data_IF_687908315482
#
_entry.id   IF_687908315482
#
_cell.length_a   1.000
_cell.length_b   1.000
_cell.length_c   1.000
_cell.angle_alpha   90.00
_cell.angle_beta   90.00
_cell.angle_gamma   90.00
#
_symmetry.space_group_name_H-M   'P 1'
#
loop_
_entity.id
_entity.type
_entity.pdbx_description
1 polymer ?
#
# COMPACT_ATOMS: atom_id res chain seq x y z
N UNK A 1 -21.06 7.85 -12.63
CA UNK A 1 -19.69 7.09 -12.92
C UNK A 1 -19.40 6.19 -11.38
N UNK A 2 -19.41 5.13 -11.27
CA UNK A 2 -19.15 5.32 -9.97
C UNK A 2 -17.80 5.54 -9.28
N UNK A 3 -17.70 6.11 -8.15
CA UNK A 3 -16.18 6.38 -8.17
C UNK A 3 -15.98 5.05 -6.98
N UNK A 4 -15.71 3.69 -7.77
CA UNK A 4 -14.76 3.03 -7.46
C UNK A 4 -13.61 3.61 -6.09
N UNK A 5 -12.94 4.53 -5.86
CA UNK A 5 -12.47 4.90 -5.10
C UNK A 5 -13.14 5.19 -3.45
N UNK A 6 -14.49 5.74 -3.67
CA UNK A 6 -15.62 5.98 -2.49
C UNK A 6 -16.00 4.41 -2.07
N UNK A 7 -16.34 3.37 -3.39
CA UNK A 7 -16.53 2.33 -2.72
C UNK A 7 -15.52 1.54 -1.59
N UNK A 8 -14.20 1.97 -1.67
CA UNK A 8 -12.96 1.71 -0.76
C UNK A 8 -13.83 1.40 0.55
N UNK A 9 -13.16 0.36 1.65
CA UNK A 9 -13.52 0.04 2.81
C UNK A 9 -12.89 1.33 3.56
N UNK A 10 -11.56 1.26 3.58
CA UNK A 10 -10.98 2.70 3.68
C UNK A 10 -9.89 2.87 2.87
N UNK A 11 -9.61 4.88 3.31
CA UNK A 11 -8.42 5.33 2.43
C UNK A 11 -7.45 5.69 3.18
N UNK A 12 -6.16 4.87 2.48
CA UNK A 12 -4.98 5.38 3.57
C UNK A 12 -4.94 6.59 3.92
N UNK A 13 -5.63 7.72 3.22
CA UNK A 13 -5.76 9.39 4.11
C UNK A 13 -6.27 9.12 5.37
N UNK A 14 -7.42 7.84 5.85
CA UNK A 14 -8.05 7.62 6.90
C UNK A 14 -7.56 6.87 7.63
N UNK A 15 -6.31 6.66 7.62
CA UNK A 15 -5.47 5.69 8.19
C UNK A 15 -4.92 6.34 9.92
N UNK A 16 -5.49 5.96 11.17
CA UNK A 16 -4.77 6.88 12.18
C UNK A 16 -3.06 6.44 12.05
N UNK A 17 -2.77 7.63 11.97
CA UNK A 17 -1.49 7.62 13.11
C UNK A 17 -1.37 8.11 13.88
N UNK A 18 -0.67 7.50 15.15
CA UNK A 18 -0.74 8.11 16.68
C UNK A 18 0.61 8.09 16.94
N UNK A 19 1.19 8.79 18.41
CA UNK A 19 2.41 9.04 18.79
C UNK A 19 3.20 7.26 18.87
N UNK A 20 2.09 6.33 19.42
CA UNK A 20 2.40 4.61 18.66
C UNK A 20 2.29 4.25 17.67
N UNK A 21 1.92 4.76 16.97
CA UNK A 21 2.29 4.52 15.62
C UNK A 21 1.39 4.27 14.39
N UNK A 22 1.04 3.54 13.53
CA UNK A 22 -0.15 3.47 12.49
C UNK A 22 -0.96 2.43 13.16
N UNK A 23 -2.48 2.60 12.94
CA UNK A 23 -2.97 1.65 13.23
C UNK A 23 -3.30 0.00 12.60
N UNK A 24 -2.86 -0.83 13.14
CA UNK A 24 -2.78 -2.20 11.87
C UNK A 24 -3.53 -2.42 11.03
N UNK A 25 -4.83 -2.54 12.27
CA UNK A 25 -6.01 -3.02 11.02
C UNK A 25 -6.88 -1.78 10.28
N UNK A 26 -6.43 -0.81 10.23
CA UNK A 26 -6.95 0.16 9.21
C UNK A 26 -6.51 0.45 8.13
N UNK A 27 -4.56 0.09 8.39
CA UNK A 27 -3.90 -0.07 7.18
C UNK A 27 -4.02 -1.44 6.71
N UNK A 28 -4.39 -2.59 7.04
CA UNK A 28 -4.67 -3.75 6.77
C UNK A 28 -5.89 -3.54 5.53
N UNK A 29 -6.80 -2.73 6.06
CA UNK A 29 -7.79 -2.66 4.90
C UNK A 29 -8.21 -1.53 4.24
N UNK A 30 -6.96 -0.43 4.20
CA UNK A 30 -6.58 0.14 3.30
C UNK A 30 -5.90 -0.19 2.32
N UNK A 31 -5.04 -1.26 2.57
CA UNK A 31 -4.20 -2.16 1.77
C UNK A 31 -5.10 -3.33 0.84
N UNK A 32 -6.07 -4.04 1.33
CA UNK A 32 -7.40 -4.70 0.68
C UNK A 32 -7.67 -3.57 -0.40
N UNK A 33 -8.17 -2.53 -0.40
CA UNK A 33 -8.75 -1.65 -1.42
C UNK A 33 -8.03 -1.72 -2.52
N UNK A 34 -6.15 -1.74 -2.32
CA UNK A 34 -5.02 -1.80 -3.45
C UNK A 34 -5.52 -3.24 -4.39
N UNK A 35 -5.67 -4.16 -3.82
CA UNK A 35 -6.16 -5.16 -4.01
C UNK A 35 -7.48 -5.01 -5.36
N UNK A 36 -8.14 -4.66 -4.67
CA UNK A 36 -9.73 -4.31 -5.30
C UNK A 36 -9.62 -3.29 -6.48
N UNK A 37 -8.43 -2.63 -6.50
CA UNK A 37 -7.77 -1.18 -7.34
C UNK A 37 -7.65 -2.33 -8.97
N UNK A 38 -6.73 -3.61 -8.64
CA UNK A 38 -6.21 -4.56 -9.74
C UNK A 38 -7.43 -5.58 -10.07
N UNK A 39 -8.15 -5.60 -9.33
CA UNK A 39 -9.58 -6.36 -9.49
C UNK A 39 -10.30 -5.72 -10.54
N UNK A 40 -10.50 -4.43 -10.52
CA UNK A 40 -11.52 -3.25 -11.22
C UNK A 40 -10.70 -3.25 -12.55
N UNK A 41 -9.03 -3.04 -12.59
CA UNK A 41 -8.32 -3.12 -13.84
C UNK A 41 -8.73 -4.51 -15.08
N UNK A 42 -9.33 -5.77 -14.22
CA UNK A 42 -9.45 -6.89 -14.70
C UNK A 42 -8.58 -7.63 -15.71
N UNK A 43 -7.36 -7.56 -15.45
CA UNK A 43 -6.26 -8.24 -16.49
C UNK A 43 -5.87 -9.25 -15.48
N UNK A 44 -5.34 -10.33 -15.98
CA UNK A 44 -4.47 -11.35 -15.49
C UNK A 44 -3.42 -10.87 -15.55
N UNK A 45 -2.62 -9.99 -16.43
CA UNK A 45 -1.39 -9.67 -16.10
C UNK A 45 -0.80 -9.20 -14.90
N UNK A 46 -2.01 -8.72 -13.81
CA UNK A 46 -2.23 -8.05 -12.20
C UNK A 46 -1.84 -9.58 -11.21
N UNK A 47 -2.00 -10.70 -11.60
CA UNK A 47 -2.54 -11.61 -10.82
C UNK A 47 -1.39 -12.16 -10.16
N UNK A 48 0.14 -12.31 -10.44
CA UNK A 48 1.41 -12.49 -9.39
C UNK A 48 1.43 -10.99 -8.13
N UNK A 49 0.90 -10.10 -8.63
CA UNK A 49 1.26 -8.95 -8.03
C UNK A 49 0.00 -8.86 -6.99
N UNK A 50 -1.21 -9.28 -7.40
CA UNK A 50 -2.34 -9.20 -6.35
C UNK A 50 -2.21 -10.35 -5.15
N UNK A 51 -1.41 -11.68 -5.64
CA UNK A 51 -1.31 -12.66 -5.02
C UNK A 51 -0.07 -12.33 -4.46
N UNK A 52 0.98 -11.82 -4.34
CA UNK A 52 1.92 -11.25 -3.35
C UNK A 52 1.48 -10.60 -2.26
N UNK A 53 0.37 -9.29 -2.44
CA UNK A 53 -0.27 -8.56 -1.85
C UNK A 53 -0.72 -9.13 -0.60
N UNK A 54 -1.31 -9.72 -1.47
CA UNK A 54 -2.69 -10.57 -0.19
C UNK A 54 -2.44 -11.57 0.58
N UNK A 55 -1.23 -12.23 0.10
CA UNK A 55 -0.50 -13.16 1.12
C UNK A 55 0.52 -12.10 2.11
N UNK A 56 1.18 -11.37 1.60
CA UNK A 56 1.97 -10.43 2.49
C UNK A 56 0.27 -10.02 3.73
N UNK A 57 -0.83 -9.28 3.54
CA UNK A 57 -2.14 -8.74 4.59
C UNK A 57 -1.89 -9.70 5.11
N UNK A 58 -2.39 -11.22 4.41
CA UNK A 58 -2.51 -12.58 5.47
C UNK A 58 -1.65 -12.54 6.64
N UNK A 59 -0.65 -12.92 6.30
CA UNK A 59 0.49 -12.77 6.98
C UNK A 59 0.58 -11.68 8.21
N UNK A 60 0.26 -10.38 7.88
CA UNK A 60 0.48 -9.36 8.95
C UNK A 60 -1.00 -9.31 9.79
N UNK A 61 -1.96 -9.81 9.00
CA UNK A 61 -3.63 -10.13 9.64
C UNK A 61 -3.64 -11.05 10.85
N UNK A 62 -2.91 -12.36 10.47
CA UNK A 62 -2.47 -13.65 11.42
C UNK A 62 -1.85 -13.24 12.76
N UNK A 63 -1.15 -12.25 12.28
CA UNK A 63 -0.42 -11.71 13.59
C UNK A 63 -1.25 -11.03 14.72
N UNK A 64 -2.04 -10.26 13.72
CA UNK A 64 -2.94 -9.02 14.80
C UNK A 64 -4.02 -9.98 15.17
N UNK A 65 -4.15 -10.92 15.01
CA UNK A 65 -5.53 -11.65 15.38
C UNK A 65 -4.23 -13.07 16.23
N UNK A 66 -3.57 -13.21 16.32
CA UNK A 66 -3.17 -14.22 17.14
C UNK A 66 -2.48 -13.17 18.78
N UNK A 67 -2.04 -11.83 18.37
CA UNK A 67 -1.47 -10.78 19.39
C UNK A 67 -2.38 -9.68 19.23
N UNK A 68 -3.82 -9.43 19.44
CA UNK A 68 -4.17 -8.51 19.06
C UNK A 68 -3.44 -7.23 19.88
N UNK A 69 -3.63 -6.95 21.27
CA UNK A 69 -3.02 -6.25 22.22
C UNK A 69 -1.60 -5.57 21.74
N UNK A 70 -0.70 -6.50 21.28
CA UNK A 70 0.50 -6.03 21.09
C UNK A 70 0.78 -5.76 19.48
N UNK A 71 -0.30 -5.99 18.86
CA UNK A 71 -0.15 -5.55 17.34
C UNK A 71 -0.87 -4.25 17.10
N UNK A 72 -1.38 -3.64 18.05
CA UNK A 72 -2.30 -2.47 17.79
C UNK A 72 -1.82 -1.36 16.61
N UNK A 73 -0.58 -1.60 16.73
CA UNK A 73 0.45 -0.55 15.67
C UNK A 73 1.19 -1.67 15.32
N UNK A 74 1.59 -0.93 13.70
CA UNK A 74 2.55 -1.42 12.95
C UNK A 74 3.92 -2.07 13.57
N UNK A 75 4.27 -0.41 14.00
CA UNK A 75 5.97 -0.50 14.97
C UNK A 75 5.40 -1.43 16.55
N UNK A 76 4.70 -1.73 17.33
CA UNK A 76 4.43 -2.94 18.14
C UNK A 76 4.37 -4.18 17.70
N UNK A 77 3.68 -4.43 16.69
CA UNK A 77 3.82 -5.45 15.65
C UNK A 77 5.06 -6.09 15.63
N UNK A 78 5.97 -5.19 15.12
CA UNK A 78 7.36 -5.54 14.57
C UNK A 78 8.19 -5.66 16.06
N UNK A 79 7.87 -5.03 16.77
CA UNK A 79 8.97 -4.78 17.91
C UNK A 79 8.22 -6.36 18.59
N UNK A 80 6.80 -6.81 18.97
CA UNK A 80 7.17 -8.09 19.79
C UNK A 80 7.11 -9.19 18.70
N UNK A 81 6.89 -9.17 17.76
CA UNK A 81 7.24 -10.15 16.83
C UNK A 81 8.60 -10.80 17.28
N UNK A 82 9.59 -9.58 17.26
CA UNK A 82 11.12 -9.85 17.00
C UNK A 82 11.13 -10.35 18.28
N UNK A 83 10.82 -10.11 19.67
CA UNK A 83 11.24 -10.61 20.96
C UNK A 83 10.21 -12.13 21.02
N UNK A 84 9.97 -12.96 20.07
CA UNK A 84 9.82 -13.91 19.90
C UNK A 84 10.00 -14.68 18.82
N UNK A 85 11.54 -14.36 18.49
CA UNK A 85 12.28 -14.55 17.10
C UNK A 85 11.73 -15.14 16.13
N UNK A 86 10.60 -14.57 15.77
CA UNK A 86 9.51 -15.22 14.59
C UNK A 86 10.07 -13.41 14.06
N UNK A 87 9.84 -14.06 12.31
CA UNK A 87 9.67 -12.80 11.22
C UNK A 87 8.89 -12.56 10.66
N UNK A 88 7.63 -13.35 10.27
CA UNK A 88 6.85 -14.04 9.48
C UNK A 88 6.10 -12.87 9.28
N UNK A 89 5.45 -12.28 10.26
CA UNK A 89 4.83 -11.21 9.68
C UNK A 89 5.54 -9.70 9.54
N UNK A 90 6.60 -9.60 10.07
CA UNK A 90 7.61 -8.20 9.98
C UNK A 90 8.29 -8.64 8.26
N UNK A 91 8.58 -9.70 7.86
CA UNK A 91 8.58 -10.07 6.76
C UNK A 91 7.92 -9.62 5.38
N UNK A 92 6.57 -10.51 5.98
CA UNK A 92 5.39 -10.11 5.01
C UNK A 92 5.13 -8.34 4.87
N UNK A 93 4.62 -7.62 6.28
CA UNK A 93 4.91 -6.35 6.25
C UNK A 93 5.59 -5.39 5.19
N UNK A 94 7.39 -5.90 5.18
CA UNK A 94 7.93 -5.11 4.08
C UNK A 94 7.96 -5.38 3.11
N UNK A 95 7.22 -6.95 2.88
CA UNK A 95 6.94 -6.88 1.15
C UNK A 95 6.02 -6.05 0.90
N UNK A 96 5.20 -6.05 2.16
CA UNK A 96 4.29 -5.33 1.54
C UNK A 96 4.24 -3.75 1.31
N UNK A 97 4.64 -2.82 1.89
CA UNK A 97 5.37 -1.66 2.27
C UNK A 97 6.39 -1.70 0.71
N UNK A 98 6.71 -2.93 0.49
CA UNK A 98 7.08 -2.19 -1.33
C UNK A 98 6.86 -2.28 -2.15
N UNK A 99 5.48 -3.09 -2.53
CA UNK A 99 4.65 -3.05 -2.90
C UNK A 99 3.99 -2.23 -3.50
N UNK A 100 2.98 -1.41 -2.07
CA UNK A 100 2.59 -0.11 -1.85
C UNK A 100 3.24 0.84 -2.72
N UNK A 101 4.90 1.20 -2.27
CA UNK A 101 6.00 2.32 -2.60
C UNK A 101 5.91 2.40 -4.01
N UNK A 102 6.39 0.85 -4.47
CA UNK A 102 6.02 1.26 -6.00
C UNK A 102 4.75 1.72 -6.71
N UNK A 103 3.72 1.12 -6.25
CA UNK A 103 2.32 1.49 -6.54
C UNK A 103 2.14 2.88 -6.68
N UNK A 104 2.82 3.69 -5.84
CA UNK A 104 2.75 5.04 -5.21
C UNK A 104 3.40 5.91 -6.22
N UNK A 105 4.27 5.29 -6.62
CA UNK A 105 5.81 6.04 -7.57
C UNK A 105 4.93 5.48 -9.03
N UNK A 106 4.41 4.97 -9.38
CA UNK A 106 3.59 4.39 -10.43
C UNK A 106 2.86 5.73 -11.01
N UNK A 107 1.83 5.49 -9.66
CA UNK A 107 0.68 6.38 -9.99
C UNK A 107 0.97 8.15 -10.14
N UNK A 108 2.29 8.25 -9.35
CA UNK A 108 2.51 9.79 -9.03
C UNK A 108 3.35 10.25 -10.81
N UNK A 109 4.25 9.00 -10.79
CA UNK A 109 4.60 9.08 -12.20
C UNK A 109 3.85 9.62 -13.33
N UNK A 110 2.80 8.67 -13.43
CA UNK A 110 1.83 8.28 -14.33
C UNK A 110 0.44 10.06 -14.25
N UNK A 111 0.66 10.52 -13.07
CA UNK A 111 -0.14 11.77 -13.13
C UNK A 111 0.76 13.30 -13.13
N UNK A 112 2.30 12.71 -13.50
CA UNK A 112 3.07 14.20 -13.93
C UNK A 112 2.84 13.71 -15.69
N UNK A 113 3.28 12.69 -15.94
CA UNK A 113 2.92 12.62 -17.70
C UNK A 113 1.81 12.91 -18.23
N UNK A 114 0.80 12.71 -17.87
CA UNK A 114 -0.73 13.78 -17.83
C UNK A 114 -0.58 15.18 -17.51
N UNK A 115 0.09 15.78 -16.56
CA UNK A 115 0.36 17.33 -16.60
C UNK A 115 0.33 18.00 -17.49
N UNK A 116 -0.47 18.90 -17.96
CA UNK A 116 0.02 19.46 -19.92
C UNK A 116 1.21 20.63 -19.48
N UNK A 117 1.86 20.64 -18.41
CA UNK A 117 2.97 21.74 -18.00
C UNK A 117 4.61 20.88 -18.56
N UNK A 118 4.56 19.32 -18.45
CA UNK A 118 5.31 18.28 -18.86
C UNK A 118 6.05 18.70 -20.40
N UNK A 119 4.48 18.95 -21.35
CA UNK A 119 4.81 19.00 -22.67
C UNK A 119 5.68 20.58 -23.24
N UNK A 120 5.65 21.10 -22.45
CA UNK A 120 6.29 22.77 -22.60
C UNK A 120 7.55 22.76 -22.38
N UNK A 121 8.13 22.00 -21.49
CA UNK A 121 9.81 22.22 -21.07
C UNK A 121 10.29 21.16 -22.45
N UNK A 122 9.94 20.50 -22.19
CA UNK A 122 10.31 19.73 -23.48
C UNK A 122 10.58 20.26 -24.60
N UNK A 123 9.43 20.69 -25.12
CA UNK A 123 9.93 21.80 -26.30
C UNK A 123 10.68 23.41 -26.31
N UNK A 124 10.57 24.09 -24.86
CA UNK A 124 11.63 24.90 -24.51
C UNK A 124 13.28 25.23 -24.70
N UNK A 125 13.23 23.59 -24.34
CA UNK A 125 14.76 22.84 -24.08
C UNK A 125 15.54 22.52 -25.31
N UNK A 126 14.54 22.57 -26.56
CA UNK A 126 15.29 21.92 -28.18
C UNK A 126 15.08 23.14 -28.69
N UNK A 127 14.40 24.10 -28.48
CA UNK A 127 14.52 25.38 -29.30
C UNK A 127 14.62 26.33 -29.02
N UNK A 128 15.84 26.80 -28.45
CA UNK A 128 16.63 27.80 -27.69
C UNK A 128 18.12 27.59 -28.43
N UNK A 129 19.12 28.52 -29.65
CA UNK A 129 19.85 28.68 -30.01
C UNK A 129 21.14 28.74 -29.10
#
# INVERSE_FOLDING_TARGET
MSNFIQSLKKSFVDVPVTEDGVDTASFLDASDGVVELFNHFNSAAFTPVQSDIKGNIAKVRARLESHPTESVTLEKLIVNEKSEKKQTATEGLMWLLRGLSLQARLFNTARQINLPNSRKDSTRRILRP
#
